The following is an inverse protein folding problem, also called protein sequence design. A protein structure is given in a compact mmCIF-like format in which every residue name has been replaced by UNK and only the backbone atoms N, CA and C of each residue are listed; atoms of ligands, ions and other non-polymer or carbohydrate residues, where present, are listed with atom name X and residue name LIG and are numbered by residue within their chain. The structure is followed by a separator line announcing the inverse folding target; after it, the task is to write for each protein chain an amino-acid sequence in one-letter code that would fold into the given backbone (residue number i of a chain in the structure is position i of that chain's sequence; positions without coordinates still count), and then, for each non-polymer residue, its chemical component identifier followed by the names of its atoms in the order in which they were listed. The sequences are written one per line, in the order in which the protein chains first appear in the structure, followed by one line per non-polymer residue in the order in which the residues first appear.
data_IF_453632590953
#
_entry.id   IF_453632590953
#
_cell.length_a   1.000
_cell.length_b   1.000
_cell.length_c   1.000
_cell.angle_alpha   90.00
_cell.angle_beta   90.00
_cell.angle_gamma   90.00
#
_symmetry.space_group_name_H-M   'P 1'
#
loop_
_entity.id
_entity.type
_entity.pdbx_description
1 polymer ?
#
# COMPACT_ATOMS: atom_id res chain seq x y z
N UNK A 1 7.03 -5.24 19.61
CA UNK A 1 6.42 -6.50 18.31
C UNK A 1 6.78 -5.74 17.35
N UNK A 2 7.68 -6.49 16.25
CA UNK A 2 8.36 -5.71 15.18
C UNK A 2 6.79 -5.63 13.93
N UNK A 3 6.77 -4.55 13.59
CA UNK A 3 5.92 -4.76 11.96
C UNK A 3 6.79 -3.70 10.74
N UNK A 4 6.07 -4.29 9.74
CA UNK A 4 6.80 -3.74 8.66
C UNK A 4 5.73 -2.76 7.35
N UNK A 5 6.66 -1.67 7.09
CA UNK A 5 6.10 -0.48 6.40
C UNK A 5 6.60 -0.94 5.31
N UNK A 6 5.98 -1.13 4.08
CA UNK A 6 6.23 -0.91 2.80
C UNK A 6 5.71 0.40 2.00
N UNK A 7 6.40 1.36 1.80
CA UNK A 7 6.06 2.45 0.72
C UNK A 7 6.52 2.34 -0.72
N UNK A 8 5.15 2.19 -1.87
CA UNK A 8 5.54 2.02 -2.63
C UNK A 8 5.05 2.84 -3.68
N UNK A 9 5.86 3.69 -4.49
CA UNK A 9 5.91 4.59 -5.49
C UNK A 9 5.76 4.55 -6.70
N UNK A 10 5.81 3.21 -7.14
CA UNK A 10 5.48 2.91 -8.64
C UNK A 10 4.14 2.36 -9.27
N UNK A 11 3.65 2.57 -10.20
CA UNK A 11 2.43 2.17 -11.28
C UNK A 11 2.47 0.04 -11.43
N UNK A 12 1.84 -0.65 -10.77
CA UNK A 12 2.29 -1.44 -10.96
C UNK A 12 2.17 -2.45 -12.75
N UNK A 13 1.24 -1.64 -13.46
CA UNK A 13 1.19 -1.48 -14.87
C UNK A 13 2.50 -0.97 -15.68
N UNK A 14 3.25 -0.39 -15.13
CA UNK A 14 4.61 0.10 -16.07
C UNK A 14 5.56 -0.80 -15.16
N UNK A 15 5.37 -1.30 -14.06
CA UNK A 15 6.84 -1.80 -13.17
C UNK A 15 6.51 -3.18 -12.66
N UNK A 16 7.23 -4.17 -13.04
CA UNK A 16 7.29 -5.49 -12.79
C UNK A 16 7.77 -5.98 -11.21
N UNK A 17 8.59 -4.96 -10.95
CA UNK A 17 8.84 -5.00 -9.63
C UNK A 17 7.86 -4.91 -8.83
N UNK A 18 6.48 -4.20 -8.65
CA UNK A 18 5.64 -3.57 -7.80
C UNK A 18 4.98 -4.80 -7.44
N UNK A 19 4.54 -5.53 -8.60
CA UNK A 19 4.16 -7.11 -8.35
C UNK A 19 4.89 -7.91 -7.30
N UNK A 20 6.08 -7.96 -8.02
CA UNK A 20 7.23 -8.62 -7.07
C UNK A 20 7.25 -7.97 -5.62
N UNK A 21 6.95 -7.28 -5.08
CA UNK A 21 6.36 -6.41 -3.99
C UNK A 21 5.61 -7.04 -3.11
N UNK A 22 4.69 -7.08 -4.09
CA UNK A 22 3.40 -7.06 -3.47
C UNK A 22 3.30 -8.63 -3.09
N UNK A 23 3.91 -9.81 -3.41
CA UNK A 23 3.82 -11.08 -3.00
C UNK A 23 5.29 -10.89 -2.30
N UNK A 24 6.30 -10.36 -1.85
CA UNK A 24 6.93 -10.36 -1.09
C UNK A 24 6.07 -9.91 0.46
N UNK A 25 5.09 -9.05 -0.16
CA UNK A 25 3.92 -8.37 1.54
C UNK A 25 3.51 -9.35 1.72
N UNK A 26 2.56 -10.44 0.78
CA UNK A 26 1.83 -11.28 1.01
C UNK A 26 2.58 -12.59 1.98
N UNK A 27 3.49 -12.91 1.37
CA UNK A 27 4.88 -13.76 2.60
C UNK A 27 5.01 -13.44 4.12
N UNK A 28 4.86 -12.50 4.02
CA UNK A 28 5.38 -11.46 5.51
C UNK A 28 4.10 -11.43 6.12
N UNK A 29 3.29 -11.16 5.40
CA UNK A 29 2.10 -11.23 6.05
C UNK A 29 1.40 -12.28 6.57
N UNK A 30 1.97 -13.68 5.85
CA UNK A 30 1.51 -14.48 6.77
C UNK A 30 1.70 -15.46 7.39
N UNK A 31 3.08 -14.66 8.48
CA UNK A 31 3.97 -14.29 10.17
C UNK A 31 2.62 -14.12 10.36
N UNK A 32 2.90 -13.89 12.00
CA UNK A 32 2.12 -13.23 12.88
C UNK A 32 2.58 -11.74 13.18
N UNK A 33 3.10 -10.98 12.05
CA UNK A 33 3.37 -9.59 12.14
C UNK A 33 2.57 -8.48 11.14
N UNK A 34 2.56 -7.67 11.93
CA UNK A 34 1.34 -6.56 10.95
C UNK A 34 2.38 -6.26 9.97
N UNK A 35 1.56 -5.75 8.81
CA UNK A 35 2.46 -5.15 7.59
C UNK A 35 1.16 -4.27 6.98
N UNK A 36 2.11 -3.26 6.97
CA UNK A 36 1.17 -1.63 6.18
C UNK A 36 1.57 -1.22 4.60
N UNK A 37 1.07 -1.47 4.13
CA UNK A 37 1.27 -0.65 2.65
C UNK A 37 0.54 0.48 2.41
N UNK A 38 1.95 1.55 2.33
CA UNK A 38 1.79 2.58 1.75
C UNK A 38 1.66 3.14 0.35
N UNK A 39 0.86 3.52 -0.31
CA UNK A 39 0.67 3.98 -1.70
C UNK A 39 1.02 5.65 -1.46
N UNK A 40 2.33 5.97 -2.57
CA UNK A 40 2.11 7.18 -2.63
C UNK A 40 2.55 7.45 -4.13
N UNK A 41 2.62 8.31 -4.71
CA UNK A 41 2.68 8.55 -6.07
C UNK A 41 1.83 7.89 -7.27
N UNK A 42 2.71 7.68 -7.72
CA UNK A 42 2.20 6.80 -9.16
C UNK A 42 1.53 4.99 -7.86
N UNK A 43 1.98 4.97 -7.35
CA UNK A 43 1.30 3.54 -6.52
C UNK A 43 -0.10 3.54 -6.48
N UNK A 44 -0.82 4.59 -6.12
CA UNK A 44 -2.29 4.78 -5.36
C UNK A 44 -2.98 4.34 -7.14
N UNK A 45 -2.39 4.30 -7.93
CA UNK A 45 -3.05 3.68 -9.43
C UNK A 45 -3.72 1.93 -8.91
N UNK A 46 -3.13 1.50 -8.67
CA UNK A 46 -3.15 0.56 -7.98
C UNK A 46 -4.67 0.10 -7.52
N UNK A 47 -4.77 1.17 -6.32
CA UNK A 47 -6.29 1.30 -5.63
C UNK A 47 -7.29 1.65 -6.30
N UNK A 48 -7.26 1.74 -7.99
CA UNK A 48 -8.43 2.76 -8.37
C UNK A 48 -9.36 1.56 -8.62
N UNK A 49 -10.58 1.41 -8.25
CA UNK A 49 -11.83 0.19 -8.68
C UNK A 49 -11.68 0.17 -10.54
N UNK A 50 -11.32 -1.05 -10.33
CA UNK A 50 -11.63 -1.40 -11.90
C UNK A 50 -10.05 -1.31 -12.49
N UNK A 51 -9.05 -1.21 -11.33
CA UNK A 51 -7.59 -0.76 -12.28
C UNK A 51 -7.21 -2.74 -12.28
N UNK A 52 -7.68 -3.48 -11.82
CA UNK A 52 -7.65 -4.98 -12.03
C UNK A 52 -6.14 -5.46 -11.61
N UNK A 53 -5.78 -4.95 -10.82
CA UNK A 53 -4.32 -5.68 -10.29
C UNK A 53 -4.55 -6.56 -9.35
N UNK A 54 -3.85 -8.02 -9.98
CA UNK A 54 -4.71 -8.80 -9.40
C UNK A 54 -4.18 -9.40 -8.18
N UNK A 55 -2.18 -9.24 -7.96
CA UNK A 55 -1.10 -9.18 -6.76
C UNK A 55 -2.23 -8.18 -5.49
N UNK A 56 -2.44 -7.23 -5.91
CA UNK A 56 -2.88 -5.90 -5.32
C UNK A 56 -4.50 -6.42 -4.52
N UNK A 57 -5.14 -7.07 -5.00
CA UNK A 57 -6.02 -7.74 -4.95
C UNK A 57 -6.40 -8.97 -3.76
N UNK A 58 -5.50 -9.67 -4.14
CA UNK A 58 -4.82 -10.88 -3.14
C UNK A 58 -4.04 -10.12 -2.68
N UNK A 59 -3.51 -9.25 -1.74
CA UNK A 59 -2.97 -8.63 -0.83
C UNK A 59 -3.89 -7.93 0.11
N UNK A 60 -5.03 -7.62 -0.40
CA UNK A 60 -6.36 -6.59 0.02
C UNK A 60 -6.63 -8.19 1.22
N UNK A 61 -6.87 -8.98 0.67
CA UNK A 61 -7.68 -10.31 1.43
C UNK A 61 -6.90 -10.46 3.19
N UNK A 62 -5.58 -10.69 2.64
CA UNK A 62 -4.53 -10.67 4.10
C UNK A 62 -5.26 -10.23 5.45
N UNK A 63 -5.76 -10.52 6.77
CA UNK A 63 -6.56 -10.01 7.85
C UNK A 63 -4.89 -8.89 8.18
N UNK A 64 -3.66 -9.41 8.37
CA UNK A 64 -2.72 -8.88 8.89
C UNK A 64 -2.17 -7.55 7.72
N UNK A 65 -2.91 -7.21 6.70
CA UNK A 65 -2.32 -5.84 5.84
C UNK A 65 -2.97 -4.86 6.29
N UNK A 66 -2.68 -3.58 6.46
CA UNK A 66 -3.11 -2.67 5.93
C UNK A 66 -2.98 -1.79 4.61
N UNK A 67 -3.83 -1.84 4.14
CA UNK A 67 -3.67 -0.60 2.95
C UNK A 67 -3.58 0.73 2.92
N UNK A 68 -3.12 1.58 2.91
CA UNK A 68 -3.24 3.38 2.47
C UNK A 68 -2.76 3.79 1.64
N UNK A 69 -3.66 4.92 1.19
CA UNK A 69 -3.78 5.76 -0.14
C UNK A 69 -3.27 6.82 0.34
N UNK A 70 -2.25 7.97 -0.08
CA UNK A 70 -2.09 9.17 0.25
C UNK A 70 -2.88 9.81 -0.52
N UNK A 71 -3.56 11.00 0.33
CA UNK A 71 -4.88 11.67 0.31
C UNK A 71 -4.02 12.71 -0.94
N UNK A 72 -2.53 12.94 -1.04
CA UNK A 72 -2.14 14.14 -2.45
C UNK A 72 -2.52 13.67 -3.21
N UNK A 73 -1.80 12.60 -3.26
CA UNK A 73 -1.45 11.83 -4.76
C UNK A 73 -3.02 11.58 -5.30
N UNK A 74 -3.81 10.97 -4.58
CA UNK A 74 -5.12 10.58 -5.22
C UNK A 74 -5.53 11.94 -5.76
N UNK A 75 -5.89 13.01 -5.17
CA UNK A 75 -6.08 13.98 -5.60
C UNK A 75 -5.46 15.16 -6.77
N UNK A 76 -4.23 14.78 -7.38
CA UNK A 76 -3.42 14.94 -7.71
C UNK A 76 -3.95 14.22 -9.58
N UNK A 77 -4.57 12.99 -8.84
CA UNK A 77 -4.71 11.99 -10.26
C UNK A 77 -5.72 11.54 -10.64
N UNK A 78 -6.95 12.57 -9.62
CA UNK A 78 -8.71 12.71 -10.00
C UNK A 78 -8.90 11.50 -9.52
N UNK A 79 -8.65 10.89 -8.53
CA UNK A 79 -9.29 9.95 -8.13
C UNK A 79 -9.99 9.97 -6.15
N UNK A 80 -11.13 9.84 -6.50
CA UNK A 80 -12.23 10.44 -5.22
C UNK A 80 -12.07 9.16 -4.09
N UNK A 81 -11.77 9.52 -2.84
CA UNK A 81 -12.04 8.53 -1.96
C UNK A 81 -12.96 7.34 -2.33
N UNK A 82 -14.09 7.24 -3.04
CA UNK A 82 -15.33 6.70 -3.08
C UNK A 82 -15.16 6.04 -4.32
N UNK A 83 -13.83 5.98 -5.32
CA UNK A 83 -13.70 5.27 -6.02
C UNK A 83 -12.53 4.18 -5.65
N UNK A 84 -12.15 3.84 -4.56
CA UNK A 84 -10.92 3.21 -3.89
C UNK A 84 -11.45 1.74 -3.86
N UNK A 85 -11.02 0.97 -4.34
CA UNK A 85 -10.89 -0.28 -3.80
C UNK A 85 -11.32 -0.77 -2.75
N UNK A 86 -12.26 -1.90 -2.42
CA UNK A 86 -12.99 -2.06 -0.61
C UNK A 86 -11.89 -2.51 -0.31
N UNK A 87 -11.40 -1.88 1.19
CA UNK A 87 -10.23 -2.69 1.93
C UNK A 87 -9.15 -1.03 1.89
N UNK A 88 -8.91 -0.43 1.17
CA UNK A 88 -7.77 0.92 1.00
C UNK A 88 -8.65 1.95 1.68
N UNK A 89 -7.23 2.68 2.56
CA UNK A 89 -8.31 3.79 3.32
C UNK A 89 -7.41 5.04 2.60
N UNK A 90 -7.84 6.03 2.51
CA UNK A 90 -7.05 7.24 2.00
C UNK A 90 -6.63 8.14 3.34
N UNK A 91 -5.13 8.38 3.63
CA UNK A 91 -4.44 8.85 4.79
C UNK A 91 -3.43 9.89 4.09
N UNK A 92 -3.20 10.64 4.58
CA UNK A 92 -2.24 11.92 4.99
C UNK A 92 -0.82 11.89 5.36
N UNK A 93 -0.11 11.92 4.36
CA UNK A 93 1.22 12.26 4.67
C UNK A 93 2.16 12.36 5.61
N UNK A 94 1.11 12.98 6.70
CA UNK A 94 1.24 13.09 8.26
C UNK A 94 0.92 11.51 8.74
N UNK A 95 0.27 10.52 8.66
CA UNK A 95 0.75 9.20 8.97
C UNK A 95 1.23 8.56 8.45
N UNK A 96 2.48 8.95 7.36
CA UNK A 96 3.45 8.12 6.73
C UNK A 96 4.53 8.50 7.64
N UNK A 97 4.82 9.77 8.14
CA UNK A 97 5.81 10.13 8.51
C UNK A 97 5.58 9.78 9.93
N UNK A 98 4.31 9.39 10.78
CA UNK A 98 4.27 9.15 12.26
C UNK A 98 4.57 7.40 12.15
N UNK A 99 4.22 6.83 11.30
CA UNK A 99 4.91 5.00 10.79
C UNK A 99 6.10 5.27 10.72
N UNK A 100 7.02 5.66 10.17
CA UNK A 100 8.52 5.94 9.66
C UNK A 100 8.84 6.12 10.70
N UNK A 101 8.89 6.93 11.99
CA UNK A 101 8.96 7.36 13.37
C UNK A 101 9.04 6.43 14.48
N UNK A 102 7.85 5.52 13.84
CA UNK A 102 7.48 4.31 15.01
C UNK A 102 8.84 3.62 15.32
N UNK A 103 9.36 3.17 16.49
CA UNK A 103 10.38 2.44 17.10
C UNK A 103 10.46 1.18 16.75
N UNK A 104 9.31 0.16 16.20
CA UNK A 104 9.32 -1.41 16.17
C UNK A 104 8.87 -1.23 14.74
N UNK A 105 9.04 -0.29 13.97
CA UNK A 105 8.61 -0.63 12.43
C UNK A 105 10.07 -0.53 11.32
N UNK A 106 10.14 -1.36 10.53
CA UNK A 106 10.46 -1.83 9.54
C UNK A 106 10.28 -1.12 8.34
N UNK A 107 10.85 -0.41 7.76
CA UNK A 107 10.72 0.14 6.08
C UNK A 107 11.26 0.06 5.08
N UNK A 108 10.46 -0.33 4.06
CA UNK A 108 11.10 -0.54 2.61
C UNK A 108 10.47 0.21 1.68
N UNK A 109 11.34 0.98 1.03
CA UNK A 109 11.30 2.05 0.05
C UNK A 109 11.15 1.24 -1.34
N UNK A 110 10.22 1.83 -2.15
CA UNK A 110 10.10 0.67 -3.40
C UNK A 110 9.73 1.91 -4.43
#
# INVERSE_FOLDING_TARGET
MSSYLFVESRDPFESRDVEAGYRLLAELAAQPIPVTLFLVQNGVLAARQGARAAQFTALLAHPGVTVLADTFALQERGIPTDALVPGVQASDIDTLVDLLMADDQKAIWH
#
